data_IF_779509849158
#
_entry.id   IF_779509849158
#
_cell.length_a   1.000
_cell.length_b   1.000
_cell.length_c   1.000
_cell.angle_alpha   90.00
_cell.angle_beta   90.00
_cell.angle_gamma   90.00
#
_symmetry.space_group_name_H-M   'P 1'
#
loop_
_entity.id
_entity.type
_entity.pdbx_description
1 polymer ?
#
# COMPACT_ATOMS: atom_id res chain seq x y z
N UNK A 1 16.12 37.93 -20.53
CA UNK A 1 14.82 36.95 -20.22
C UNK A 1 14.82 35.83 -20.76
N UNK A 2 15.17 34.88 -20.47
CA UNK A 2 15.31 33.40 -21.61
C UNK A 2 14.03 32.87 -21.38
N UNK A 3 13.04 32.48 -22.06
CA UNK A 3 11.62 31.82 -21.94
C UNK A 3 12.18 30.32 -21.34
N UNK A 4 11.94 29.82 -20.57
CA UNK A 4 11.87 28.31 -20.48
C UNK A 4 11.27 27.62 -21.31
N UNK A 5 11.73 26.79 -21.94
CA UNK A 5 10.86 26.02 -23.20
C UNK A 5 10.01 24.47 -22.66
N UNK A 6 8.25 24.48 -22.98
CA UNK A 6 7.91 23.80 -23.00
C UNK A 6 8.14 22.38 -23.59
N UNK A 7 9.02 21.55 -22.89
CA UNK A 7 9.26 20.10 -23.84
C UNK A 7 8.40 19.33 -22.40
N UNK A 8 7.39 19.11 -22.79
CA UNK A 8 6.46 17.51 -22.72
C UNK A 8 5.57 17.22 -23.48
N UNK A 9 6.45 17.12 -25.20
CA UNK A 9 4.58 16.18 -25.82
C UNK A 9 5.33 14.84 -26.03
N UNK A 10 4.33 14.40 -25.93
CA UNK A 10 4.09 12.47 -26.05
C UNK A 10 4.66 11.26 -25.66
N UNK A 11 4.53 10.75 -24.55
CA UNK A 11 4.43 9.48 -24.25
C UNK A 11 3.87 9.34 -22.91
N UNK A 12 2.92 9.39 -22.26
CA UNK A 12 2.07 8.80 -21.62
C UNK A 12 1.73 7.50 -21.52
N UNK A 13 2.59 6.18 -21.67
CA UNK A 13 2.54 4.97 -21.76
C UNK A 13 3.65 4.91 -20.13
N UNK A 14 3.40 5.24 -19.28
CA UNK A 14 4.23 4.76 -18.21
C UNK A 14 3.78 3.31 -17.71
N UNK A 15 4.77 2.94 -17.15
CA UNK A 15 4.56 1.34 -17.56
C UNK A 15 3.54 1.11 -16.35
N UNK A 16 2.59 -0.03 -16.93
CA UNK A 16 1.16 -0.31 -16.20
C UNK A 16 1.65 -1.24 -15.36
N UNK A 17 1.41 -0.49 -14.42
CA UNK A 17 1.46 -1.20 -12.86
C UNK A 17 0.61 -2.40 -12.68
N UNK A 18 0.42 -3.51 -12.86
CA UNK A 18 -0.92 -4.47 -12.57
C UNK A 18 -1.88 -4.59 -11.26
N UNK A 19 -1.11 -3.97 -10.29
CA UNK A 19 -1.76 -4.16 -9.48
C UNK A 19 -2.04 -2.81 -8.31
N UNK A 20 -1.41 -1.58 -8.91
CA UNK A 20 -1.68 -0.13 -8.95
C UNK A 20 -2.45 0.20 -7.81
N UNK A 21 -3.85 -0.02 -8.25
CA UNK A 21 -4.82 0.38 -6.83
C UNK A 21 -4.65 -0.71 -5.94
N UNK A 22 -4.40 -2.30 -5.76
CA UNK A 22 -4.34 -2.79 -4.65
C UNK A 22 -3.06 -2.87 -3.76
N UNK A 23 -1.88 -2.34 -4.19
CA UNK A 23 -0.55 -1.63 -3.64
C UNK A 23 -1.14 -0.47 -2.84
N UNK A 24 -1.94 0.65 -3.61
CA UNK A 24 -2.11 1.65 -2.93
C UNK A 24 -2.86 1.79 -1.56
N UNK A 25 -3.93 0.24 -1.55
CA UNK A 25 -4.98 -0.09 -0.90
C UNK A 25 -4.07 -0.23 0.10
N UNK A 26 -3.24 -1.31 -0.11
CA UNK A 26 -2.55 -2.05 1.44
C UNK A 26 -1.17 -0.95 2.21
N UNK A 27 -0.69 0.38 1.08
CA UNK A 27 0.35 0.82 2.05
C UNK A 27 -0.77 1.86 2.41
N UNK A 28 -1.67 2.22 2.11
CA UNK A 28 -2.62 3.28 2.86
C UNK A 28 -3.18 2.22 4.06
N UNK A 29 -3.40 1.27 4.24
CA UNK A 29 -3.98 0.66 5.33
C UNK A 29 -2.81 0.58 6.41
N UNK A 30 -1.46 0.48 5.88
CA UNK A 30 -0.71 0.27 6.69
C UNK A 30 -0.27 2.06 7.24
N UNK A 31 -0.08 2.90 6.66
CA UNK A 31 -0.49 4.38 7.22
C UNK A 31 -1.57 4.82 8.17
N UNK A 32 -2.48 4.50 7.54
CA UNK A 32 -4.11 4.32 8.73
C UNK A 32 -3.32 4.16 10.01
N UNK A 33 -3.26 2.59 9.96
CA UNK A 33 -2.89 2.03 11.29
C UNK A 33 -1.67 2.58 12.07
N UNK A 34 -0.38 2.84 11.28
CA UNK A 34 0.40 3.50 11.65
C UNK A 34 0.22 5.02 12.36
N UNK A 35 -0.86 5.76 11.84
CA UNK A 35 -1.05 6.92 12.38
C UNK A 35 -2.02 7.02 13.29
N UNK A 36 -2.61 6.22 13.66
CA UNK A 36 -3.76 5.57 14.39
C UNK A 36 -3.31 5.12 15.83
N UNK A 37 -2.29 4.45 15.89
CA UNK A 37 -1.54 3.54 17.07
C UNK A 37 -0.62 4.06 17.28
N UNK A 38 0.61 5.21 16.62
CA UNK A 38 1.22 6.23 17.10
C UNK A 38 2.98 5.04 16.78
N UNK A 39 4.06 5.29 16.58
CA UNK A 39 5.23 4.25 17.00
C UNK A 39 5.59 3.90 18.34
N UNK A 40 6.38 2.27 18.06
CA UNK A 40 6.76 1.88 19.44
C UNK A 40 5.63 1.00 20.26
N UNK A 41 5.08 0.31 19.32
CA UNK A 41 4.73 -1.20 19.60
C UNK A 41 5.10 -2.51 19.03
N UNK A 42 5.00 -3.80 19.36
CA UNK A 42 5.29 -4.75 18.88
C UNK A 42 4.56 -4.93 17.13
N UNK A 43 5.84 -5.46 16.36
CA UNK A 43 4.79 -5.97 15.06
C UNK A 43 3.23 -6.62 15.24
N UNK A 44 3.57 -7.48 15.92
CA UNK A 44 2.42 -8.41 16.32
C UNK A 44 0.92 -7.28 16.44
N UNK A 45 1.14 -6.15 16.98
CA UNK A 45 -0.02 -5.32 17.16
C UNK A 45 -0.37 -4.67 16.08
N UNK A 46 0.34 -3.88 15.30
CA UNK A 46 0.34 -3.70 13.75
C UNK A 46 0.03 -4.65 12.91
N UNK A 47 0.16 -6.02 13.03
CA UNK A 47 -0.23 -6.79 12.14
C UNK A 47 -1.85 -7.30 12.60
N UNK A 48 -2.02 -7.50 13.72
CA UNK A 48 -3.16 -7.53 13.91
C UNK A 48 -4.45 -6.39 13.60
N UNK A 49 -3.87 -4.95 13.97
CA UNK A 49 -4.47 -3.75 13.58
C UNK A 49 -5.06 -3.88 12.25
N UNK A 50 -3.64 -4.18 11.25
CA UNK A 50 -4.08 -4.17 9.76
C UNK A 50 -4.61 -5.27 9.27
N UNK A 51 -5.39 -6.68 10.14
CA UNK A 51 -5.87 -7.36 9.62
C UNK A 51 -7.31 -6.86 9.57
N UNK A 52 -7.70 -6.43 10.62
CA UNK A 52 -8.76 -5.65 11.21
C UNK A 52 -9.32 -5.02 10.19
N UNK A 53 -8.55 -3.38 10.00
CA UNK A 53 -8.70 -2.45 8.57
C UNK A 53 -8.71 -3.16 7.49
N UNK A 54 -8.21 -4.44 7.02
CA UNK A 54 -8.24 -4.73 5.52
C UNK A 54 -9.45 -5.37 5.81
N UNK A 55 -10.09 -6.22 6.45
CA UNK A 55 -11.17 -6.85 6.49
C UNK A 55 -12.64 -6.04 6.71
N UNK A 56 -12.41 -5.10 7.64
CA UNK A 56 -13.48 -4.17 7.70
C UNK A 56 -13.33 -3.01 5.66
N UNK A 57 -12.26 -3.20 5.12
CA UNK A 57 -12.36 -2.81 3.90
C UNK A 57 -12.47 -3.64 2.65
N UNK A 58 -13.35 -4.61 3.08
CA UNK A 58 -13.30 -5.44 2.12
C UNK A 58 -12.07 -6.45 1.52
N UNK A 59 -11.58 -6.68 1.72
CA UNK A 59 -10.13 -7.46 1.68
C UNK A 59 -10.19 -9.21 2.09
N UNK A 60 -9.81 -9.69 1.63
CA UNK A 60 -9.90 -11.23 2.25
C UNK A 60 -8.49 -11.01 2.34
N UNK A 61 -8.14 -10.91 3.96
CA UNK A 61 -6.50 -10.54 4.37
C UNK A 61 -6.29 -11.99 5.69
N UNK A 62 -5.25 -12.76 5.10
CA UNK A 62 -5.07 -14.15 6.30
C UNK A 62 -3.81 -13.78 6.94
N UNK A 63 -3.51 -13.75 8.12
CA UNK A 63 -2.32 -13.75 8.71
C UNK A 63 -1.74 -15.09 8.85
N UNK A 64 0.35 -15.31 8.88
CA UNK A 64 0.29 -16.40 8.80
C UNK A 64 -0.39 -18.00 8.69
N UNK A 65 -0.64 -17.61 7.37
CA UNK A 65 -0.98 -18.71 6.96
C UNK A 65 0.12 -20.06 6.44
N UNK A 66 -0.28 -21.14 6.76
CA UNK A 66 1.03 -22.29 7.28
C UNK A 66 1.15 -22.41 5.39
N UNK A 67 2.17 -22.74 4.79
CA UNK A 67 2.82 -22.78 3.37
C UNK A 67 3.27 -24.39 3.59
N UNK A 68 2.94 -25.07 2.43
CA UNK A 68 3.51 -26.25 2.54
C UNK A 68 4.88 -25.92 1.46
N UNK A 69 6.16 -26.39 1.34
CA UNK A 69 7.07 -26.10 0.60
C UNK A 69 7.57 -27.37 0.37
N UNK A 70 7.23 -27.91 -1.08
CA UNK A 70 7.90 -29.35 -1.47
C UNK A 70 9.23 -29.33 -1.88
#
# INVERSE_FOLDING_TARGET
>A
MRRIPSHHSSDESGPQLPHARLTRDIIGVFFDVYNDLAPGLPEQVYRSAMEIVFNERGFQAESEVKLEVH
#
